data_IF_859762606281
#
_entry.id   IF_859762606281
#
_cell.length_a   1.000
_cell.length_b   1.000
_cell.length_c   1.000
_cell.angle_alpha   90.00
_cell.angle_beta   90.00
_cell.angle_gamma   90.00
#
_symmetry.space_group_name_H-M   'P 1'
#
loop_
_entity.id
_entity.type
_entity.pdbx_description
1 polymer ?
#
# COMPACT_ATOMS: atom_id res chain seq x y z
N UNK A 1 -8.94 4.67 13.78
CA UNK A 1 -9.68 3.77 13.17
C UNK A 1 -10.64 4.23 12.56
N UNK A 2 -11.35 3.56 11.55
CA UNK A 2 -12.70 3.62 11.17
C UNK A 2 -13.24 2.60 10.53
N UNK A 3 -14.44 2.84 10.99
CA UNK A 3 -15.78 1.15 10.29
C UNK A 3 -15.99 1.55 9.37
N UNK A 4 -16.69 0.94 8.30
CA UNK A 4 -16.55 0.98 6.26
C UNK A 4 -17.82 -0.58 6.80
N UNK A 5 -18.92 0.17 6.10
CA UNK A 5 -19.46 -0.53 6.20
C UNK A 5 -19.95 -1.56 4.32
N UNK A 6 -20.32 -2.46 4.80
CA UNK A 6 -20.24 -3.76 3.59
C UNK A 6 -21.75 -3.82 2.84
N UNK A 7 -22.20 -4.27 1.81
CA UNK A 7 -23.23 -4.06 1.34
C UNK A 7 -24.36 -5.47 2.46
N UNK A 8 -23.55 -6.21 2.69
CA UNK A 8 -24.60 -7.34 3.25
C UNK A 8 -24.91 -6.91 4.59
N UNK A 9 -24.90 -6.00 5.38
CA UNK A 9 -24.97 -5.82 6.47
C UNK A 9 -23.57 -5.32 7.77
N UNK A 10 -22.92 -6.47 6.99
CA UNK A 10 -21.29 -6.39 7.59
C UNK A 10 -20.51 -5.19 7.94
N UNK A 11 -19.42 -4.59 8.59
CA UNK A 11 -18.77 -3.95 8.18
C UNK A 11 -17.30 -4.85 8.89
N UNK A 12 -15.96 -3.62 8.27
CA UNK A 12 -14.97 -4.33 8.67
C UNK A 12 -14.44 -2.38 9.24
N UNK A 13 -13.52 -2.87 10.35
CA UNK A 13 -12.26 -1.64 10.81
C UNK A 13 -11.51 -1.31 10.47
N UNK A 14 -10.54 -0.58 9.54
CA UNK A 14 -9.23 -0.05 9.56
C UNK A 14 -8.43 0.99 9.51
N UNK A 15 -7.11 1.01 9.92
CA UNK A 15 -6.24 2.08 9.75
C UNK A 15 -6.22 3.25 9.19
N UNK A 16 -6.69 4.46 9.44
CA UNK A 16 -7.06 5.59 9.10
C UNK A 16 -5.68 6.29 8.19
N UNK A 17 -4.73 5.80 8.79
CA UNK A 17 -3.05 6.06 8.27
C UNK A 17 -2.40 4.85 8.43
N UNK A 18 -1.24 5.33 7.39
CA UNK A 18 0.00 4.28 7.57
C UNK A 18 0.54 4.49 8.81
N UNK A 19 0.66 5.61 9.54
CA UNK A 19 1.59 5.79 10.49
C UNK A 19 0.77 5.89 11.73
N UNK A 20 -0.87 4.88 11.81
CA UNK A 20 -1.39 4.44 13.02
C UNK A 20 -0.59 3.24 13.12
N UNK A 21 -0.16 2.67 12.07
CA UNK A 21 -0.01 0.53 11.98
C UNK A 21 0.82 0.52 13.05
N UNK A 22 0.89 -0.17 13.70
CA UNK A 22 1.77 -0.99 14.96
C UNK A 22 3.02 -0.97 13.91
N UNK A 23 4.65 -0.83 14.85
CA UNK A 23 5.66 -0.76 13.96
C UNK A 23 5.63 -2.68 12.75
N UNK A 24 5.98 -3.70 13.28
CA UNK A 24 5.68 -4.68 12.78
C UNK A 24 4.67 -4.48 11.62
N UNK A 25 3.29 -4.19 11.31
CA UNK A 25 2.71 -4.18 10.27
C UNK A 25 2.58 -3.08 9.30
N UNK A 26 3.08 -2.22 10.02
CA UNK A 26 3.90 -1.11 9.08
C UNK A 26 4.91 -1.49 8.34
N UNK A 27 5.78 -2.50 8.75
CA UNK A 27 7.21 -3.07 7.93
C UNK A 27 6.13 -3.82 6.74
N UNK A 28 5.63 -4.71 7.05
CA UNK A 28 4.75 -5.38 6.21
C UNK A 28 3.87 -5.17 4.92
N UNK A 29 3.18 -3.44 5.54
CA UNK A 29 2.68 -2.85 4.94
C UNK A 29 3.35 -2.03 3.86
N UNK A 30 4.63 -1.73 4.41
CA UNK A 30 5.55 -1.04 3.35
C UNK A 30 6.07 -2.06 2.29
N UNK A 31 6.31 -3.49 2.89
CA UNK A 31 6.98 -4.24 2.11
C UNK A 31 5.78 -4.67 0.72
N UNK A 32 4.51 -4.68 1.19
CA UNK A 32 3.50 -4.75 0.06
C UNK A 32 3.60 -3.75 -0.87
N UNK A 33 3.31 -2.41 -0.09
CA UNK A 33 3.65 -1.32 -1.13
C UNK A 33 4.17 -1.22 -2.07
N UNK A 34 5.62 -1.36 -1.70
CA UNK A 34 6.63 -1.78 -2.67
C UNK A 34 7.28 -2.46 -4.08
N UNK A 35 6.20 -4.01 -3.45
CA UNK A 35 5.98 -4.98 -4.76
C UNK A 35 4.81 -4.45 -5.29
N UNK A 36 3.48 -3.88 -5.62
CA UNK A 36 2.59 -3.68 -5.44
C UNK A 36 3.25 -2.10 -6.83
N UNK A 37 4.24 -1.48 -6.56
CA UNK A 37 4.45 -0.19 -7.13
C UNK A 37 5.64 -0.96 -8.05
N UNK A 38 6.49 -2.31 -8.10
CA UNK A 38 7.45 -2.66 -8.52
C UNK A 38 6.91 -3.39 -9.69
N UNK A 39 6.14 -4.22 -9.45
CA UNK A 39 6.14 -5.65 -9.78
C UNK A 39 4.49 -5.44 -10.04
N UNK A 40 3.32 -5.31 -9.38
CA UNK A 40 1.77 -5.39 -10.03
C UNK A 40 1.51 -6.89 -10.20
N UNK A 41 0.05 -7.07 -9.95
CA UNK A 41 0.00 -8.38 -9.75
C UNK A 41 -1.59 -8.48 -10.82
N UNK A 42 -1.28 -7.52 -11.76
CA UNK A 42 -2.54 -7.67 -13.02
C UNK A 42 -2.21 -7.58 -14.38
N UNK A 43 -2.66 -8.11 -15.33
CA UNK A 43 -2.53 -8.18 -17.03
C UNK A 43 -1.54 -6.50 -17.22
N UNK A 44 -2.54 -5.88 -16.78
CA UNK A 44 -2.16 -4.12 -16.90
C UNK A 44 -0.47 -3.93 -16.65
N UNK A 45 0.04 -4.64 -15.29
CA UNK A 45 1.33 -4.45 -15.65
C UNK A 45 2.15 -5.36 -15.81
N UNK A 46 1.85 -6.51 -16.59
CA UNK A 46 2.30 -7.68 -17.92
C UNK A 46 2.58 -6.37 -18.75
N UNK A 47 1.82 -6.19 -19.61
CA UNK A 47 1.83 -5.14 -21.03
C UNK A 47 2.99 -3.90 -20.44
N UNK A 48 2.45 -3.34 -19.70
CA UNK A 48 3.85 -2.39 -18.86
C UNK A 48 5.20 -2.94 -18.61
N UNK A 49 5.53 -3.73 -18.40
CA UNK A 49 6.37 -4.79 -18.47
C UNK A 49 7.44 -5.06 -19.61
N UNK A 50 6.37 -5.48 -20.13
CA UNK A 50 6.55 -5.92 -21.93
C UNK A 50 7.04 -4.61 -22.30
N UNK A 51 6.23 -3.41 -22.68
CA UNK A 51 7.07 -2.25 -23.32
C UNK A 51 7.69 -1.80 -22.36
N UNK A 52 8.22 -1.84 -21.32
CA UNK A 52 9.45 -1.37 -20.55
C UNK A 52 10.88 -2.19 -21.13
N UNK A 53 10.57 -3.69 -20.67
CA UNK A 53 11.28 -4.46 -21.24
C UNK A 53 12.49 -4.57 -23.06
N UNK A 54 10.89 -4.47 -23.78
CA UNK A 54 11.56 -3.59 -25.33
C UNK A 54 12.42 -2.92 -25.07
N UNK A 55 12.19 -1.49 -24.62
CA UNK A 55 12.63 -0.13 -24.68
C UNK A 55 14.44 -0.88 -24.24
N UNK A 56 14.40 -1.20 -23.01
CA UNK A 56 15.30 -1.60 -22.47
C UNK A 56 16.38 -2.25 -22.96
N UNK A 57 16.09 -3.57 -24.11
CA UNK A 57 16.87 -3.82 -25.29
C UNK A 57 16.89 -3.28 -26.19
N UNK A 58 16.27 -2.39 -26.96
CA UNK A 58 16.62 -1.82 -27.82
C UNK A 58 17.28 -0.29 -27.55
N UNK A 59 17.93 -0.20 -26.40
CA UNK A 59 18.57 0.60 -25.98
C UNK A 59 19.67 0.31 -25.64
N UNK A 60 20.06 -1.30 -25.73
CA UNK A 60 21.38 -1.83 -24.94
C UNK A 60 21.43 -2.08 -23.60
N UNK A 61 20.76 -1.27 -22.46
CA UNK A 61 20.66 -1.54 -21.08
C UNK A 61 20.79 -2.80 -20.70
N UNK A 62 21.21 -3.64 -20.92
CA UNK A 62 21.38 -5.08 -20.79
C UNK A 62 21.26 -5.66 -18.87
N UNK A 63 21.52 -4.50 -18.10
CA UNK A 63 21.33 -4.91 -16.69
C UNK A 63 20.05 -4.92 -16.46
N UNK A 64 19.69 -3.34 -16.64
CA UNK A 64 17.96 -2.84 -16.38
C UNK A 64 17.07 -3.88 -17.12
N UNK A 65 17.79 -4.26 -18.33
CA UNK A 65 16.66 -5.39 -18.87
C UNK A 65 16.71 -6.40 -18.53
N UNK A 66 17.62 -7.08 -17.84
CA UNK A 66 17.22 -8.04 -16.42
C UNK A 66 16.40 -8.45 -15.53
N UNK A 67 16.50 -6.66 -14.95
CA UNK A 67 15.76 -6.67 -13.58
C UNK A 67 14.38 -6.52 -14.35
N UNK A 68 14.34 -5.77 -15.14
CA UNK A 68 12.49 -5.84 -15.87
C UNK A 68 12.02 -7.05 -15.89
N UNK A 69 13.24 -8.06 -16.45
CA UNK A 69 12.75 -9.38 -16.83
C UNK A 69 12.41 -10.10 -15.53
N UNK A 70 12.99 -9.70 -14.65
CA UNK A 70 12.71 -10.18 -13.15
C UNK A 70 11.53 -9.82 -12.46
N UNK A 71 11.04 -8.39 -12.90
CA UNK A 71 9.90 -8.35 -12.45
C UNK A 71 8.83 -8.37 -13.41
N UNK A 72 8.90 -8.57 -14.75
CA UNK A 72 7.78 -9.21 -15.24
C UNK A 72 7.44 -10.46 -14.89
N UNK A 73 8.38 -11.89 -14.96
CA UNK A 73 8.68 -12.75 -14.55
C UNK A 73 7.84 -13.09 -13.00
N UNK A 74 7.93 -12.32 -11.99
CA UNK A 74 7.22 -12.31 -10.89
C UNK A 74 5.83 -12.08 -10.96
N UNK A 75 5.21 -11.02 -11.65
CA UNK A 75 3.91 -10.57 -11.94
C UNK A 75 3.61 -11.03 -12.66
N UNK A 76 3.71 -12.39 -13.13
CA UNK A 76 3.18 -12.86 -13.89
C UNK A 76 2.60 -14.60 -12.98
N UNK A 77 3.93 -14.55 -12.00
CA UNK A 77 3.87 -15.48 -11.12
C UNK A 77 2.67 -15.40 -10.27
N UNK A 78 2.52 -13.93 -9.86
CA UNK A 78 1.64 -13.27 -9.24
C UNK A 78 -0.01 -13.64 -9.73
N UNK A 79 -0.21 -12.94 -10.70
CA UNK A 79 -0.87 -13.18 -11.20
C UNK A 79 -1.64 -14.43 -11.32
N UNK A 80 -0.74 -15.90 -11.77
CA UNK A 80 -0.93 -16.77 -11.90
C UNK A 80 -1.92 -17.96 -10.50
N UNK A 81 -1.16 -17.09 -9.02
CA UNK A 81 -1.33 -17.40 -8.17
C UNK A 81 -2.04 -16.90 -7.45
N UNK A 82 -2.69 -15.77 -7.97
CA UNK A 82 -4.04 -14.77 -7.61
C UNK A 82 -3.85 -14.18 -6.41
N UNK A 83 -2.08 -13.71 -6.35
CA UNK A 83 -1.13 -13.00 -5.43
C UNK A 83 -1.34 -11.82 -6.03
N UNK A 84 -2.07 -10.95 -4.75
CA UNK A 84 -1.75 -9.33 -5.03
C UNK A 84 -1.57 -8.78 -4.02
N UNK A 85 -0.39 -7.65 -4.31
CA UNK A 85 0.81 -7.65 -2.98
C UNK A 85 -0.30 -6.47 -2.91
N UNK A 86 -1.14 -5.28 -3.64
CA UNK A 86 -2.23 -4.69 -3.36
C UNK A 86 -3.15 -5.08 -2.34
N UNK A 87 -3.53 -6.06 -2.37
CA UNK A 87 -4.72 -6.74 -1.52
C UNK A 87 -4.07 -7.11 -0.32
N UNK A 88 -2.49 -7.53 -0.09
CA UNK A 88 -2.00 -8.11 1.21
C UNK A 88 -1.65 -6.51 1.69
N UNK A 89 -1.73 -5.64 1.00
CA UNK A 89 -1.18 -4.04 1.93
C UNK A 89 -2.18 -3.94 2.44
N UNK A 90 -3.27 -4.07 1.92
CA UNK A 90 -4.97 -3.78 2.41
C UNK A 90 -5.29 -4.17 3.88
N UNK A 91 -4.91 -5.83 3.57
CA UNK A 91 -5.12 -6.85 4.35
C UNK A 91 -4.69 -6.21 5.76
N UNK A 92 -3.24 -5.78 5.56
CA UNK A 92 -2.70 -5.15 7.02
C UNK A 92 -2.78 -4.12 7.60
N UNK A 93 -3.94 -3.46 6.70
CA UNK A 93 -4.71 -2.15 7.20
C UNK A 93 -5.85 -2.10 7.79
N UNK A 94 -6.37 -3.68 7.94
CA UNK A 94 -7.85 -3.84 8.39
C UNK A 94 -7.10 -5.08 10.22
N UNK A 95 -7.88 -4.07 10.99
CA UNK A 95 -7.81 -4.49 12.40
C UNK A 95 -9.22 -5.51 13.17
N UNK A 96 -10.54 -5.37 12.33
CA UNK A 96 -11.74 -5.87 12.55
C UNK A 96 -12.63 -6.29 11.52
N UNK A 97 -13.24 -7.40 12.35
CA UNK A 97 -14.70 -7.68 11.27
C UNK A 97 -15.85 -7.72 12.00
N UNK A 98 -16.94 -7.13 11.80
CA UNK A 98 -17.89 -6.83 13.18
C UNK A 98 -18.00 -7.16 14.23
N UNK A 99 -16.93 -6.36 14.00
CA UNK A 99 -16.63 -5.98 15.73
C UNK A 99 -15.32 -6.60 16.59
N UNK A 100 -15.29 -8.12 15.45
CA UNK A 100 -14.23 -8.96 16.41
C UNK A 100 -13.04 -8.48 15.91
N UNK A 101 -11.66 -8.39 16.70
CA UNK A 101 -10.85 -8.45 16.59
C UNK A 101 -9.76 -9.53 15.71
N UNK A 102 -9.15 -9.14 14.08
CA UNK A 102 -8.45 -10.35 13.52
C UNK A 102 -7.17 -10.71 14.31
N UNK A 103 -6.90 -11.96 14.66
CA UNK A 103 -5.70 -12.38 14.92
C UNK A 103 -4.76 -11.68 13.70
N UNK A 104 -2.93 -11.16 14.65
CA UNK A 104 -2.30 -10.69 13.19
C UNK A 104 -1.58 -11.81 13.19
N UNK A 105 -1.60 -11.80 11.63
CA UNK A 105 -0.72 -12.60 10.61
C UNK A 105 -0.17 -12.52 9.63
N UNK A 106 1.00 -11.98 9.93
CA UNK A 106 1.42 -11.41 8.73
C UNK A 106 2.29 -12.76 7.74
N UNK A 107 1.37 -13.46 7.26
CA UNK A 107 2.05 -14.64 6.49
C UNK A 107 0.48 -14.83 5.13
N UNK A 108 1.74 -14.35 4.13
CA UNK A 108 0.55 -14.21 2.57
C UNK A 108 -0.26 -14.76 2.92
N UNK A 109 -0.79 -16.61 3.64
CA UNK A 109 -1.82 -16.60 3.62
C UNK A 109 -2.71 -16.41 4.08
N UNK A 110 -2.45 -15.44 5.86
CA UNK A 110 -3.45 -14.89 6.64
C UNK A 110 -4.24 -13.92 6.13
N UNK A 111 -3.08 -13.17 5.50
CA UNK A 111 -3.31 -12.17 4.76
C UNK A 111 -4.65 -12.56 3.65
N UNK A 112 -4.04 -13.15 2.63
CA UNK A 112 -5.19 -13.66 1.67
C UNK A 112 -6.36 -14.36 2.44
N UNK A 113 -6.71 -14.90 3.35
CA UNK A 113 -7.63 -14.82 3.97
C UNK A 113 -8.70 -14.01 4.53
N UNK A 114 -7.63 -12.63 5.16
CA UNK A 114 -8.46 -11.51 5.85
C UNK A 114 -10.12 -10.82 4.51
N UNK A 115 -8.75 -11.48 3.29
CA UNK A 115 -9.04 -10.59 1.72
C UNK A 115 -10.33 -11.18 1.38
N UNK A 116 -10.15 -12.81 1.39
CA UNK A 116 -11.56 -13.82 0.98
C UNK A 116 -12.58 -13.66 1.90
N UNK A 117 -12.69 -13.06 3.19
CA UNK A 117 -13.38 -13.58 4.17
C UNK A 117 -14.28 -12.05 3.49
N UNK A 118 -13.36 -10.84 3.25
CA UNK A 118 -13.89 -9.53 3.46
C UNK A 118 -14.53 -9.69 2.20
N UNK A 119 -13.85 -10.21 1.06
CA UNK A 119 -14.86 -10.33 -0.48
C UNK A 119 -15.94 -11.24 -0.43
N UNK A 120 -16.47 -12.17 0.46
CA UNK A 120 -17.32 -13.04 0.98
C UNK A 120 -18.79 -12.17 1.64
N UNK A 121 -17.90 -11.12 2.24
CA UNK A 121 -19.16 -10.18 3.02
C UNK A 121 -19.62 -9.12 2.46
N UNK A 122 -19.29 -9.19 0.99
CA UNK A 122 -19.48 -8.12 0.41
C UNK A 122 -18.02 -7.31 -0.36
N UNK A 123 -17.26 -7.13 0.11
CA UNK A 123 -16.09 -6.10 -0.37
C UNK A 123 -15.80 -6.39 -1.95
N UNK A 124 -15.83 -5.06 -2.71
CA UNK A 124 -15.29 -4.79 -4.07
C UNK A 124 -14.05 -4.43 -4.07
N UNK A 125 -13.77 -4.67 -4.97
CA UNK A 125 -12.30 -4.29 -5.95
C UNK A 125 -12.20 -2.28 -5.71
N UNK A 126 -13.71 -1.94 -6.26
CA UNK A 126 -13.88 -0.58 -6.34
C UNK A 126 -13.64 0.05 -4.51
N UNK A 127 -14.77 -0.89 -3.70
CA UNK A 127 -14.30 -0.22 -2.36
C UNK A 127 -13.15 -0.32 -1.91
N UNK A 128 -12.75 -2.07 -2.02
CA UNK A 128 -10.99 -1.41 -1.48
C UNK A 128 -9.77 -0.60 -2.00
N UNK A 129 -10.13 0.06 -3.28
CA UNK A 129 -9.63 0.31 -4.00
C UNK A 129 -9.48 2.33 -3.32
N UNK A 130 -10.87 2.84 -3.13
CA UNK A 130 -11.73 3.83 -2.59
C UNK A 130 -10.83 4.00 -1.49
N UNK A 131 -11.00 2.78 -0.41
CA UNK A 131 -10.46 2.97 1.26
C UNK A 131 -8.81 2.64 0.92
N UNK A 132 -8.56 2.19 -0.01
CA UNK A 132 -6.65 2.66 -0.08
C UNK A 132 -6.09 3.77 0.12
N UNK A 133 -6.81 4.27 -1.11
CA UNK A 133 -6.24 5.89 -1.51
C UNK A 133 -6.89 6.76 -0.80
N UNK A 134 -8.06 6.56 0.02
CA UNK A 134 -8.26 7.69 1.20
C UNK A 134 -7.00 7.11 2.60
N UNK A 135 -6.20 6.05 2.62
CA UNK A 135 -5.83 5.99 3.80
C UNK A 135 -4.19 6.01 3.19
N UNK A 136 -3.54 6.49 1.99
CA UNK A 136 -2.82 7.14 1.23
C UNK A 136 -2.67 8.59 1.42
N UNK A 137 -3.95 8.97 1.25
CA UNK A 137 -4.24 10.68 1.18
C UNK A 137 -4.07 10.73 2.82
N UNK A 138 -4.48 10.17 3.65
CA UNK A 138 -3.91 10.29 4.96
C UNK A 138 -3.05 10.38 5.20
N UNK A 139 -2.14 9.13 5.10
CA UNK A 139 -0.81 9.55 5.85
C UNK A 139 0.01 10.50 4.98
N UNK A 140 -0.43 11.21 3.87
CA UNK A 140 0.71 12.12 3.61
C UNK A 140 0.07 13.34 4.32
N UNK A 141 -0.99 13.88 4.50
CA UNK A 141 -1.66 14.65 5.44
C UNK A 141 -1.02 14.70 6.62
N UNK A 142 -0.73 13.80 7.72
CA UNK A 142 -0.04 13.77 9.00
C UNK A 142 1.31 14.21 8.64
N UNK A 143 2.41 13.87 7.64
CA UNK A 143 3.42 14.07 7.58
C UNK A 143 4.00 15.75 7.26
N UNK A 144 2.64 16.67 6.68
CA UNK A 144 3.15 18.01 6.52
C UNK A 144 2.21 18.68 8.02
N UNK A 145 1.78 18.56 8.55
CA UNK A 145 1.80 18.94 9.71
C UNK A 145 2.55 19.16 10.65
N UNK A 146 3.80 18.93 10.88
CA UNK A 146 5.39 19.19 11.54
C UNK A 146 6.44 19.95 10.63
N UNK A 147 5.86 21.39 10.84
CA UNK A 147 6.83 22.34 10.77
C UNK A 147 6.47 23.70 10.96
N UNK A 148 6.51 24.30 12.22
CA UNK A 148 7.23 25.85 12.49
C UNK A 148 7.83 25.84 13.74
N UNK A 149 8.85 25.09 13.11
CA UNK A 149 10.49 25.65 14.54
C UNK A 149 11.22 26.28 13.25
N UNK A 150 11.47 27.37 14.19
CA UNK A 150 12.85 28.40 12.94
C UNK A 150 12.14 29.31 12.24
N UNK A 151 11.30 30.09 12.39
CA UNK A 151 11.11 31.78 12.05
C UNK A 151 11.27 32.59 13.30
N UNK A 152 12.14 32.60 14.29
CA UNK A 152 12.16 33.43 15.15
C UNK A 152 13.44 34.24 15.10
N UNK A 153 13.15 35.14 14.07
CA UNK A 153 13.96 36.41 14.26
C UNK A 153 15.65 37.00 15.19
N UNK A 154 16.51 36.51 13.89
CA UNK A 154 17.60 37.12 14.02
C UNK A 154 17.60 38.86 13.88
N UNK A 155 17.07 39.38 15.21
CA UNK A 155 17.02 41.07 14.88
C UNK A 155 18.12 41.63 16.41
N UNK A 156 19.48 41.75 16.36
CA UNK A 156 20.23 42.19 16.70
C UNK A 156 19.57 43.66 17.35
N UNK A 157 19.88 44.06 18.51
CA UNK A 157 19.87 46.06 18.99
C UNK A 157 21.43 45.98 18.98
N UNK A 158 21.20 46.94 18.13
CA UNK A 158 22.33 48.21 18.71
C UNK A 158 21.38 49.36 18.39
N UNK A 159 21.65 50.47 19.06
CA UNK A 159 22.77 51.20 19.48
C UNK A 159 22.35 51.70 21.07
N UNK A 160 23.26 52.48 21.92
CA UNK A 160 23.54 53.64 21.15
C UNK A 160 24.60 54.16 22.49
N UNK A 161 25.51 54.94 22.17
CA UNK A 161 26.37 55.93 23.03
C UNK A 161 27.55 55.51 23.40
#
# INVERSE_FOLDING_TARGET
>A
MRTVPLPNGHSFALYQSALELPARRHLEYQCYLVQDAGIGSDMEAVHAHFGKLARLMAAGKQAEASDELANLHFNLNYLLERFSPRHLSFACLVTQIDGQPLPWDPTDEGLQQVIARLSELGLTEELLQAEYEAVKKNSQKSGNTSSPLMATASSSPTPSS
#
